data_IF_881058185901
#
_entry.id   IF_881058185901
#
_cell.length_a   1.000
_cell.length_b   1.000
_cell.length_c   1.000
_cell.angle_alpha   90.00
_cell.angle_beta   90.00
_cell.angle_gamma   90.00
#
_symmetry.space_group_name_H-M   'P 1'
#
loop_
_entity.id
_entity.type
_entity.pdbx_description
1 polymer ?
#
# COMPACT_ATOMS: atom_id res chain seq x y z
N UNK A 1 35.37 -40.34 -12.75
CA UNK A 1 33.83 -40.24 -13.43
C UNK A 1 33.35 -38.74 -14.09
N UNK A 2 32.97 -38.42 -15.08
CA UNK A 2 32.57 -37.39 -15.41
C UNK A 2 31.01 -37.12 -14.79
N UNK A 3 30.73 -36.39 -14.12
CA UNK A 3 29.25 -35.70 -13.94
C UNK A 3 28.25 -36.30 -14.61
N UNK A 4 27.42 -36.48 -14.41
CA UNK A 4 26.70 -36.63 -15.70
C UNK A 4 26.03 -34.90 -16.34
N UNK A 5 25.91 -34.84 -17.65
CA UNK A 5 25.37 -33.77 -18.17
C UNK A 5 24.21 -33.07 -17.40
N UNK A 6 23.26 -33.62 -16.93
CA UNK A 6 22.48 -32.71 -16.07
C UNK A 6 23.05 -32.13 -14.61
N UNK A 7 23.64 -32.82 -14.26
CA UNK A 7 24.33 -32.09 -12.65
C UNK A 7 25.28 -31.18 -13.52
N UNK A 8 26.04 -31.06 -14.62
CA UNK A 8 26.44 -30.14 -14.86
C UNK A 8 26.09 -28.57 -15.40
N UNK A 9 24.95 -28.88 -16.04
CA UNK A 9 24.38 -28.04 -16.26
C UNK A 9 23.23 -27.61 -15.08
N UNK A 10 23.14 -27.69 -13.84
CA UNK A 10 22.09 -27.35 -13.12
C UNK A 10 23.49 -26.58 -12.18
N UNK A 11 24.77 -27.29 -11.88
CA UNK A 11 25.65 -26.23 -11.58
C UNK A 11 26.01 -25.02 -12.30
N UNK A 12 25.91 -25.20 -13.39
CA UNK A 12 26.11 -23.85 -14.45
C UNK A 12 24.92 -22.86 -14.57
N UNK A 13 23.73 -23.26 -13.90
CA UNK A 13 22.39 -22.11 -13.23
C UNK A 13 22.95 -21.58 -12.08
N UNK A 14 23.37 -22.44 -11.36
CA UNK A 14 23.57 -22.33 -9.84
C UNK A 14 24.20 -20.27 -9.86
N UNK A 15 24.11 -19.64 -8.90
CA UNK A 15 24.20 -18.11 -8.14
C UNK A 15 25.79 -18.70 -7.52
N UNK A 16 26.56 -17.94 -9.06
CA UNK A 16 28.63 -17.57 -8.78
C UNK A 16 28.54 -16.65 -8.06
N UNK A 17 28.14 -15.18 -7.79
CA UNK A 17 28.15 -14.03 -6.94
C UNK A 17 29.26 -13.34 -8.47
N UNK A 18 29.15 -13.91 -9.74
CA UNK A 18 29.92 -12.91 -10.42
C UNK A 18 29.14 -11.58 -10.66
N UNK A 19 30.21 -10.61 -11.17
CA UNK A 19 29.86 -8.90 -11.18
C UNK A 19 28.58 -9.45 -12.08
N UNK A 20 28.71 -10.18 -13.32
CA UNK A 20 27.70 -10.87 -14.55
C UNK A 20 26.22 -10.96 -14.09
N UNK A 21 25.98 -11.87 -13.00
CA UNK A 21 24.89 -12.48 -11.94
C UNK A 21 24.24 -11.32 -11.47
N UNK A 22 24.85 -10.18 -10.38
CA UNK A 22 24.65 -8.96 -10.09
C UNK A 22 23.70 -8.02 -10.88
N UNK A 23 24.27 -7.91 -12.36
CA UNK A 23 24.07 -7.18 -13.26
C UNK A 23 22.45 -7.57 -14.07
N UNK A 24 22.82 -8.79 -14.28
CA UNK A 24 21.11 -9.24 -14.47
C UNK A 24 20.22 -9.31 -13.51
N UNK A 25 20.25 -9.48 -12.12
CA UNK A 25 19.55 -9.43 -11.27
C UNK A 25 19.09 -7.89 -11.06
N UNK A 26 20.04 -6.92 -11.13
CA UNK A 26 19.21 -5.49 -11.26
C UNK A 26 18.37 -5.48 -12.24
N UNK A 27 18.68 -5.84 -13.70
CA UNK A 27 18.20 -5.77 -14.75
C UNK A 27 16.64 -6.19 -14.65
N UNK A 28 16.71 -7.54 -14.16
CA UNK A 28 15.52 -8.53 -14.41
C UNK A 28 14.35 -7.73 -13.41
N UNK A 29 15.37 -7.33 -11.83
CA UNK A 29 14.42 -6.83 -11.11
C UNK A 29 13.41 -5.62 -11.28
N UNK A 30 14.67 -4.43 -11.92
CA UNK A 30 13.75 -3.75 -12.59
C UNK A 30 12.37 -3.50 -13.48
N UNK A 31 13.04 -4.78 -14.25
CA UNK A 31 11.92 -4.54 -15.16
C UNK A 31 10.69 -5.55 -14.49
N UNK A 32 10.67 -6.42 -13.73
CA UNK A 32 9.60 -7.07 -12.59
C UNK A 32 9.24 -5.89 -12.15
N UNK A 33 9.64 -4.62 -11.31
CA UNK A 33 9.34 -3.75 -10.44
C UNK A 33 8.32 -2.99 -11.53
N UNK A 34 8.67 -2.53 -12.86
CA UNK A 34 8.11 -1.99 -14.07
C UNK A 34 6.93 -2.92 -14.44
N UNK A 35 6.68 -4.12 -14.61
CA UNK A 35 5.51 -4.94 -14.94
C UNK A 35 4.94 -4.86 -13.56
N UNK A 36 5.20 -5.11 -12.54
CA UNK A 36 4.41 -5.47 -11.59
C UNK A 36 3.53 -4.20 -11.01
N UNK A 37 4.01 -2.59 -11.16
CA UNK A 37 3.63 -1.33 -11.05
C UNK A 37 2.37 -1.44 -11.62
N UNK A 38 2.04 -0.80 -12.63
CA UNK A 38 0.85 -1.07 -13.44
C UNK A 38 -0.19 -2.37 -13.29
N UNK A 39 0.69 -3.31 -13.36
CA UNK A 39 0.06 -4.74 -12.66
C UNK A 39 -1.26 -4.92 -11.79
N UNK A 40 -0.67 -4.50 -10.63
CA UNK A 40 -1.04 -3.68 -9.04
C UNK A 40 -2.22 -2.97 -9.43
N UNK A 41 -2.08 -1.93 -9.90
CA UNK A 41 -2.87 -0.96 -10.11
C UNK A 41 -4.22 -1.43 -10.66
N UNK A 42 -4.11 -2.47 -11.79
CA UNK A 42 -4.70 -3.03 -12.80
C UNK A 42 -6.06 -4.11 -11.34
N UNK A 43 -5.36 -4.64 -11.04
CA UNK A 43 -5.76 -5.75 -9.97
C UNK A 43 -6.50 -5.02 -9.13
N UNK A 44 -5.70 -4.05 -7.88
CA UNK A 44 -6.43 -3.28 -7.78
C UNK A 44 -8.18 -2.82 -7.84
N UNK A 45 -7.78 -2.17 -9.03
CA UNK A 45 -8.80 -1.37 -9.40
C UNK A 45 -10.22 -2.18 -10.16
N UNK A 46 -9.70 -3.68 -10.47
CA UNK A 46 -10.62 -4.47 -11.15
C UNK A 46 -11.69 -4.97 -9.34
N UNK A 47 -10.77 -5.14 -8.76
CA UNK A 47 -11.47 -6.09 -7.54
C UNK A 47 -12.31 -4.87 -6.75
N UNK A 48 -11.38 -3.70 -6.62
CA UNK A 48 -12.39 -2.79 -6.23
C UNK A 48 -13.71 -2.56 -6.78
N UNK A 49 -13.93 -2.44 -7.89
CA UNK A 49 -14.84 -2.33 -9.04
C UNK A 49 -16.23 -3.19 -8.64
N UNK A 50 -16.05 -4.72 -8.14
CA UNK A 50 -16.95 -5.42 -7.46
C UNK A 50 -17.76 -4.86 -6.30
N UNK A 51 -16.94 -4.19 -5.37
CA UNK A 51 -17.40 -3.64 -4.33
C UNK A 51 -18.14 -2.28 -4.71
N UNK A 52 -17.67 -1.42 -5.74
CA UNK A 52 -17.82 -0.38 -6.38
C UNK A 52 -19.40 -0.80 -6.41
N UNK A 53 -19.81 -1.51 -7.42
CA UNK A 53 -20.76 -2.20 -8.28
C UNK A 53 -22.17 -2.73 -6.97
N UNK A 54 -21.48 -3.15 -5.87
CA UNK A 54 -22.40 -4.33 -4.95
C UNK A 54 -23.64 -2.90 -4.87
N UNK A 55 -24.32 -3.94 -4.17
CA UNK A 55 -26.23 -2.85 -4.05
C UNK A 55 -25.96 -2.96 -2.34
N UNK A 56 -24.72 -3.12 -1.23
CA UNK A 56 -24.60 -2.78 0.28
C UNK A 56 -24.13 -1.26 0.07
N UNK A 57 -24.94 -0.57 0.94
CA UNK A 57 -25.09 0.80 1.58
C UNK A 57 -23.13 1.41 2.31
N UNK A 58 -22.73 2.26 1.54
CA UNK A 58 -21.59 2.82 1.94
C UNK A 58 -20.23 1.49 1.37
N UNK A 59 -20.26 1.01 -0.04
CA UNK A 59 -20.05 0.54 -0.59
C UNK A 59 -19.90 0.99 -2.27
N UNK A 60 -20.94 1.24 -2.67
CA UNK A 60 -21.70 1.72 -3.63
C UNK A 60 -21.46 2.95 -4.04
N UNK A 61 -20.00 3.52 -4.64
CA UNK A 61 -19.71 4.72 -4.49
C UNK A 61 -18.49 4.38 -5.79
N UNK A 62 -18.62 5.62 -6.54
CA UNK A 62 -17.52 5.95 -7.81
C UNK A 62 -16.14 6.42 -7.27
N UNK A 63 -16.05 6.20 -6.14
CA UNK A 63 -14.87 7.22 -5.71
C UNK A 63 -14.25 5.95 -4.63
N UNK A 64 -14.83 4.46 -4.77
CA UNK A 64 -14.31 3.56 -4.03
C UNK A 64 -12.87 2.77 -5.07
N UNK A 65 -12.96 2.83 -5.94
CA UNK A 65 -11.78 2.16 -7.19
C UNK A 65 -10.20 3.30 -6.77
N UNK A 66 -10.73 4.77 -6.94
CA UNK A 66 -9.41 4.94 -6.42
C UNK A 66 -8.70 5.43 -4.98
N UNK A 67 -9.90 5.01 -4.59
CA UNK A 67 -9.68 4.91 -2.83
C UNK A 67 -9.37 3.84 -2.50
N UNK A 68 -9.55 3.04 -2.93
CA UNK A 68 -9.23 1.18 -2.92
C UNK A 68 -6.90 1.17 -3.21
N UNK A 69 -7.28 1.55 -4.38
CA UNK A 69 -5.94 1.91 -4.48
C UNK A 69 -4.79 2.96 -4.07
N UNK A 70 -5.42 4.26 -3.48
CA UNK A 70 -4.49 4.88 -2.93
C UNK A 70 -4.26 4.08 -1.32
N UNK A 71 -5.49 3.57 -0.81
CA UNK A 71 -5.19 2.64 0.17
C UNK A 71 -4.06 1.63 0.50
N UNK A 72 -4.07 0.92 -0.93
CA UNK A 72 -2.91 0.09 -0.72
C UNK A 72 -1.81 0.37 -0.83
N UNK A 73 -1.37 1.75 -1.84
CA UNK A 73 -0.32 2.04 -1.88
C UNK A 73 0.24 2.96 -0.28
N UNK A 74 -0.87 3.74 0.38
CA UNK A 74 -0.31 4.21 1.70
C UNK A 74 -0.09 3.00 2.35
N UNK A 75 -0.74 1.64 2.71
CA UNK A 75 -0.38 0.63 3.69
C UNK A 75 0.61 -0.08 3.29
N UNK A 76 1.23 -0.22 2.18
CA UNK A 76 2.44 -0.84 1.56
C UNK A 76 3.66 0.18 2.06
N UNK A 77 3.37 1.02 1.57
CA UNK A 77 4.38 2.13 1.76
C UNK A 77 4.82 1.84 2.97
N UNK A 78 3.91 2.25 4.63
CA UNK A 78 3.92 2.50 6.24
C UNK A 78 4.34 0.69 6.19
N UNK A 79 3.96 -0.19 5.40
CA UNK A 79 4.55 -1.10 6.29
C UNK A 79 5.90 -1.50 5.77
N UNK A 80 6.49 -1.27 4.71
CA UNK A 80 7.56 -1.04 4.01
C UNK A 80 8.45 -0.43 5.20
N UNK A 81 8.43 0.78 5.04
CA UNK A 81 9.14 1.59 6.27
C UNK A 81 8.86 1.04 7.86
N UNK A 82 7.90 0.63 8.48
CA UNK A 82 8.03 -0.16 9.39
C UNK A 82 9.14 -0.96 9.16
N UNK A 83 9.55 -2.05 8.67
CA UNK A 83 10.14 -3.04 8.67
C UNK A 83 11.57 -2.64 8.40
N UNK A 84 11.60 -1.65 7.43
CA UNK A 84 12.88 -0.65 7.39
C UNK A 84 13.87 -0.28 8.44
N UNK A 85 12.49 0.79 9.81
CA UNK A 85 13.26 0.77 10.90
C UNK A 85 13.73 0.04 11.68
N UNK A 86 13.20 -1.32 11.10
CA UNK A 86 12.83 -2.41 12.21
C UNK A 86 14.94 -3.11 11.83
N UNK A 87 14.83 -3.57 10.84
CA UNK A 87 15.94 -4.14 10.14
C UNK A 87 17.17 -2.98 10.61
N UNK A 88 16.61 -1.54 10.18
CA UNK A 88 17.84 -0.55 10.23
C UNK A 88 18.43 -0.65 11.69
N UNK A 89 17.88 -0.98 12.78
CA UNK A 89 18.26 -1.15 14.59
C UNK A 89 18.65 -2.74 14.71
N UNK A 90 17.77 -3.52 14.14
CA UNK A 90 18.31 -5.14 14.79
C UNK A 90 19.38 -5.59 14.25
N UNK A 91 19.97 -5.38 12.65
CA UNK A 91 20.62 -5.35 11.73
C UNK A 91 21.96 -4.38 11.92
N UNK A 92 21.73 -3.25 12.40
CA UNK A 92 22.68 -2.34 12.83
C UNK A 92 23.13 -1.84 10.99
N UNK A 93 22.28 -1.51 10.41
CA UNK A 93 22.41 -1.10 8.62
C UNK A 93 21.90 0.37 8.55
N UNK A 94 22.84 1.11 9.40
CA UNK A 94 22.38 2.63 9.49
C UNK A 94 23.28 3.29 8.86
N UNK A 95 24.38 2.91 7.74
CA UNK A 95 24.72 3.25 6.63
C UNK A 95 24.34 3.06 5.36
N UNK A 96 23.54 1.90 5.46
CA UNK A 96 23.00 1.38 3.79
C UNK A 96 21.84 2.23 3.92
N UNK A 97 21.31 1.94 5.01
CA UNK A 97 19.42 3.03 5.36
C UNK A 97 19.75 3.57 6.21
N UNK A 98 19.49 5.13 5.36
CA UNK A 98 19.92 6.33 5.36
C UNK A 98 18.60 7.31 5.92
N UNK A 99 18.41 8.09 7.10
CA UNK A 99 17.16 8.59 7.17
C UNK A 99 16.91 9.44 5.93
N UNK A 100 17.93 10.05 4.98
CA UNK A 100 16.89 10.50 3.71
C UNK A 100 16.03 9.43 3.37
N UNK A 101 16.41 7.78 3.34
CA UNK A 101 15.50 7.13 2.59
C UNK A 101 14.15 7.08 3.21
N UNK A 102 14.09 6.96 4.76
CA UNK A 102 12.58 7.09 5.37
C UNK A 102 12.04 8.08 5.02
N UNK A 103 12.88 9.78 5.23
CA UNK A 103 12.09 11.02 4.57
C UNK A 103 11.46 11.05 3.44
N UNK A 104 11.91 10.28 2.29
CA UNK A 104 11.37 10.20 1.22
C UNK A 104 9.91 9.16 0.70
N UNK A 105 10.13 8.44 2.14
CA UNK A 105 8.89 7.04 1.85
C UNK A 105 8.03 8.11 2.75
N UNK A 106 8.41 8.45 4.02
CA UNK A 106 7.37 10.09 4.57
C UNK A 106 6.70 10.57 3.41
N UNK A 107 7.19 11.23 2.96
CA UNK A 107 6.45 11.95 1.85
C UNK A 107 5.87 11.41 0.93
N UNK A 108 5.69 10.28 0.42
CA UNK A 108 4.81 9.48 -0.20
C UNK A 108 3.96 9.34 0.47
N UNK A 109 3.74 8.64 1.87
CA UNK A 109 3.08 8.39 2.64
C UNK A 109 2.24 9.63 3.19
N UNK A 110 2.50 10.55 2.78
CA UNK A 110 1.78 11.85 3.36
C UNK A 110 1.56 12.52 1.82
N UNK A 111 1.69 12.01 0.95
CA UNK A 111 0.88 12.47 0.05
C UNK A 111 -0.55 11.25 -0.02
N UNK A 112 -0.11 10.19 0.18
CA UNK A 112 -1.18 8.94 -0.61
C UNK A 112 -2.37 8.98 1.05
N UNK A 113 -1.88 9.34 1.88
CA UNK A 113 -2.76 9.49 3.52
C UNK A 113 -3.44 10.59 3.30
N UNK A 114 -3.10 11.69 2.51
CA UNK A 114 -3.81 12.78 2.27
C UNK A 114 -4.89 12.54 1.64
N UNK A 115 -4.47 12.06 0.32
CA UNK A 115 -5.19 11.77 -0.84
C UNK A 115 -6.35 10.49 0.12
N UNK A 116 -6.43 9.66 0.63
CA UNK A 116 -6.97 9.12 1.61
C UNK A 116 -7.97 9.52 2.33
N UNK A 117 -7.55 11.16 3.15
CA UNK A 117 -8.15 11.37 3.71
C UNK A 117 -9.21 12.45 3.25
N UNK A 118 -9.24 12.81 1.61
CA UNK A 118 -9.96 13.25 1.03
C UNK A 118 -10.87 12.57 0.69
N UNK A 119 -10.62 11.35 0.07
CA UNK A 119 -11.51 10.18 -0.13
C UNK A 119 -12.61 9.90 1.03
N UNK A 120 -12.42 10.05 2.05
CA UNK A 120 -13.05 9.54 3.30
C UNK A 120 -13.75 10.61 3.59
N UNK A 121 -13.35 11.87 3.09
CA UNK A 121 -13.99 13.20 3.60
C UNK A 121 -15.32 13.54 2.88
N UNK A 122 -14.72 13.47 1.39
CA UNK A 122 -16.37 13.40 0.12
C UNK A 122 -17.46 12.19 0.19
N UNK A 123 -16.39 10.64 0.73
CA UNK A 123 -17.96 9.76 1.14
C UNK A 123 -18.72 10.32 1.94
N UNK A 124 -17.96 11.28 3.20
CA UNK A 124 -19.04 11.17 4.15
C UNK A 124 -19.97 12.30 3.71
N UNK A 125 -19.38 13.40 2.94
CA UNK A 125 -20.32 14.38 2.57
C UNK A 125 -21.27 13.62 1.21
N UNK A 126 -20.95 12.66 0.65
CA UNK A 126 -22.16 12.35 -0.55
C UNK A 126 -22.81 11.23 0.70
N UNK A 127 -22.65 10.79 1.59
CA UNK A 127 -24.23 9.97 2.20
C UNK A 127 -24.92 11.22 2.65
N UNK A 128 -24.00 12.38 3.58
CA UNK A 128 -24.75 13.45 3.81
C UNK A 128 -25.75 14.26 2.76
N UNK A 129 -25.03 14.27 1.28
CA UNK A 129 -25.65 15.37 0.56
C UNK A 129 -26.85 14.05 -0.11
N UNK A 130 -26.63 12.81 -0.62
CA UNK A 130 -27.79 11.82 -0.93
C UNK A 130 -29.30 12.16 -0.84
N UNK A 131 -29.11 12.39 0.97
CA UNK A 131 -30.04 11.88 1.91
C UNK A 131 -31.16 10.31 1.69
N UNK A 132 -29.79 9.86 1.32
CA UNK A 132 -30.64 8.22 1.48
C UNK A 132 -30.46 7.57 3.32
N UNK A 133 -31.39 7.43 3.61
CA UNK A 133 -31.44 7.07 4.66
C UNK A 133 -30.59 5.80 5.39
N UNK A 134 -30.67 4.78 4.30
CA UNK A 134 -29.86 3.67 4.46
C UNK A 134 -28.29 3.69 4.42
N UNK A 135 -27.85 5.08 3.23
CA UNK A 135 -26.31 5.12 3.05
C UNK A 135 -25.58 6.18 4.76
N UNK A 136 -27.08 7.40 5.08
CA UNK A 136 -27.07 8.22 6.46
C UNK A 136 -26.50 6.96 8.07
N UNK A 137 -27.69 6.34 7.89
CA UNK A 137 -27.75 4.99 9.02
C UNK A 137 -26.15 4.07 8.56
N UNK A 138 -25.85 3.73 7.73
CA UNK A 138 -24.94 2.97 7.78
C UNK A 138 -23.18 3.91 8.11
N UNK A 139 -23.34 5.23 7.82
CA UNK A 139 -22.27 5.69 8.44
C UNK A 139 -21.86 6.37 9.39
N UNK A 140 -23.43 6.85 10.34
CA UNK A 140 -23.59 6.85 11.69
C UNK A 140 -23.25 5.55 12.61
N UNK A 141 -24.16 4.95 12.35
CA UNK A 141 -23.70 3.79 12.75
C UNK A 141 -22.20 3.44 13.03
N UNK A 142 -21.05 3.94 11.79
CA UNK A 142 -20.28 3.41 11.95
C UNK A 142 -19.46 3.91 13.09
N UNK A 143 -19.84 5.76 13.31
CA UNK A 143 -19.64 6.41 14.21
C UNK A 143 -19.89 6.56 15.64
N UNK A 144 -21.01 5.84 15.74
CA UNK A 144 -21.58 5.91 17.28
C UNK A 144 -21.93 4.22 17.17
N UNK A 145 -22.04 3.42 16.67
CA UNK A 145 -22.54 2.38 16.98
C UNK A 145 -21.49 1.40 17.86
N UNK A 146 -21.98 -0.24 18.08
CA UNK A 146 -21.34 -0.55 18.96
C UNK A 146 -19.65 -0.99 18.45
N UNK A 147 -19.41 -0.81 17.23
CA UNK A 147 -17.91 -0.75 16.80
C UNK A 147 -17.62 0.19 16.76
N UNK A 148 -17.69 1.59 17.05
CA UNK A 148 -17.27 2.87 16.99
C UNK A 148 -15.70 3.28 17.29
N UNK A 149 -15.38 2.62 18.59
CA UNK A 149 -14.01 2.48 18.39
C UNK A 149 -12.85 2.15 17.44
N UNK A 150 -12.96 1.11 16.74
CA UNK A 150 -12.89 0.34 15.62
C UNK A 150 -12.93 1.30 14.31
N UNK A 151 -13.91 2.02 14.21
CA UNK A 151 -14.03 3.05 13.11
C UNK A 151 -13.27 4.36 13.56
N UNK A 152 -13.00 4.67 14.58
CA UNK A 152 -12.11 6.30 14.90
C UNK A 152 -11.00 5.65 15.29
N UNK A 153 -10.61 4.47 15.43
CA UNK A 153 -9.22 3.76 15.31
C UNK A 153 -8.46 3.98 14.03
N UNK A 154 -9.50 3.29 12.64
CA UNK A 154 -8.94 3.56 11.62
C UNK A 154 -8.95 4.71 10.80
N UNK A 155 -9.77 5.82 11.64
CA UNK A 155 -9.41 7.44 10.73
C UNK A 155 -8.29 7.86 11.64
N UNK A 156 -7.88 7.48 12.63
CA UNK A 156 -6.60 8.52 13.64
C UNK A 156 -5.25 7.47 12.64
N UNK A 157 -5.48 6.86 12.51
CA UNK A 157 -4.19 5.85 11.87
C UNK A 157 -4.22 6.55 10.50
N UNK A 158 -5.55 6.38 9.53
CA UNK A 158 -5.44 6.57 7.88
C UNK A 158 -5.20 8.18 7.73
N UNK A 159 -5.76 8.67 8.68
CA UNK A 159 -6.08 10.25 8.48
C UNK A 159 -5.51 11.26 9.33
N UNK A 160 -5.43 11.21 11.12
CA UNK A 160 -4.93 12.06 11.55
C UNK A 160 -3.03 12.14 11.46
N UNK A 161 -2.71 10.34 11.56
CA UNK A 161 -1.49 10.11 11.75
C UNK A 161 -0.49 10.19 10.35
N UNK A 162 -1.13 10.53 9.33
CA UNK A 162 0.23 11.25 8.03
C UNK A 162 0.49 12.59 8.08
N UNK A 163 -0.46 13.18 9.06
CA UNK A 163 -0.75 14.70 9.13
C UNK A 163 0.32 15.38 9.67
N UNK A 164 0.80 14.40 11.00
CA UNK A 164 1.85 14.81 11.88
C UNK A 164 3.08 14.76 11.36
N UNK A 165 3.45 14.23 9.74
CA UNK A 165 4.70 14.63 9.12
C UNK A 165 4.63 15.23 8.48
N UNK A 166 3.69 16.36 8.42
CA UNK A 166 3.62 17.91 8.45
C UNK A 166 4.59 18.56 9.22
N UNK A 167 4.24 18.45 10.37
CA UNK A 167 5.25 18.64 11.56
C UNK A 167 7.07 18.36 11.42
N UNK A 168 7.72 19.38 10.71
CA UNK A 168 9.09 18.54 10.86
C UNK A 168 9.92 19.83 11.73
#
# INVERSE_FOLDING_TARGET
>A
PKPSSAASDVYKRQWSGRAKHWQRFEEVSLVLAGLATPLVFSVHSIVSMDFATSVIPGWHTTIFPPYFVLGALFSGFAMVETLLIIVRKVVNMEAYITIKHIEYMNVIILFTGSMVGIAYITELFMAWYSGVEYEQYAFLNRATGPYWWAYWAMMSCNVFSPQFIWFK
#
